data_IF_417992477521
#
_entry.id   IF_417992477521
#
_cell.length_a   1.000
_cell.length_b   1.000
_cell.length_c   1.000
_cell.angle_alpha   90.00
_cell.angle_beta   90.00
_cell.angle_gamma   90.00
#
_symmetry.space_group_name_H-M   'P 1'
#
loop_
_entity.id
_entity.type
_entity.pdbx_description
1 polymer ?
#
# COMPACT_ATOMS: atom_id res chain seq x y z
N UNK A 1 25.08 21.94 1.52
CA UNK A 1 23.89 22.72 1.71
C UNK A 1 22.34 21.87 2.63
N UNK A 2 22.88 22.41 3.90
CA UNK A 2 21.70 22.15 4.98
C UNK A 2 20.25 22.91 4.66
N UNK A 3 19.23 21.39 4.26
CA UNK A 3 18.12 21.84 4.61
C UNK A 3 17.34 22.21 6.10
N UNK A 4 16.84 23.38 6.16
CA UNK A 4 16.41 23.47 7.46
C UNK A 4 14.96 22.50 8.39
N UNK A 5 15.84 21.50 8.72
CA UNK A 5 15.08 20.92 10.12
C UNK A 5 14.25 20.95 10.86
N UNK A 6 14.27 22.42 10.99
CA UNK A 6 13.46 23.38 11.75
C UNK A 6 11.66 23.63 11.41
N UNK A 7 11.41 23.42 10.25
CA UNK A 7 10.36 24.21 9.62
C UNK A 7 9.03 22.85 10.03
N UNK A 8 9.23 21.74 9.94
CA UNK A 8 8.37 20.81 9.66
C UNK A 8 8.00 19.86 10.95
N UNK A 9 8.33 19.79 12.29
CA UNK A 9 8.96 18.95 13.20
C UNK A 9 7.70 19.22 14.10
N UNK A 10 6.31 19.96 13.99
CA UNK A 10 5.85 19.49 15.08
C UNK A 10 3.74 20.23 14.52
N UNK A 11 3.71 19.94 13.83
CA UNK A 11 2.36 19.85 12.92
C UNK A 11 2.05 18.93 12.81
N UNK A 12 2.31 17.62 12.59
CA UNK A 12 2.07 15.97 12.57
C UNK A 12 1.66 15.00 13.64
N UNK A 13 2.20 15.28 14.87
CA UNK A 13 1.73 14.26 15.54
C UNK A 13 0.45 14.83 16.30
N UNK A 14 0.39 15.70 16.74
CA UNK A 14 -1.29 16.42 16.96
C UNK A 14 -2.26 15.75 16.24
N UNK A 15 -2.43 16.24 15.08
CA UNK A 15 -3.24 15.99 14.07
C UNK A 15 -3.26 14.55 14.31
N UNK A 16 -2.49 13.58 14.04
CA UNK A 16 -2.59 12.44 14.12
C UNK A 16 -2.94 11.39 15.91
N UNK A 17 -2.89 12.01 16.15
CA UNK A 17 -3.64 11.33 17.46
C UNK A 17 -5.09 11.98 17.96
N UNK A 18 -5.03 13.35 17.39
CA UNK A 18 -6.41 14.20 17.09
C UNK A 18 -7.49 12.77 16.58
N UNK A 19 -6.85 12.77 15.14
CA UNK A 19 -7.49 11.52 14.26
C UNK A 19 -7.99 9.75 15.34
N UNK A 20 -6.87 9.90 16.23
CA UNK A 20 -6.70 8.80 16.95
C UNK A 20 -8.00 8.26 17.57
N UNK A 21 -8.21 9.67 18.35
CA UNK A 21 -8.75 9.94 19.24
C UNK A 21 -10.78 9.66 18.74
N UNK A 22 -10.35 10.71 17.64
CA UNK A 22 -11.85 10.42 17.17
C UNK A 22 -12.40 8.87 16.41
N UNK A 23 -11.51 8.21 15.96
CA UNK A 23 -11.34 6.51 15.76
C UNK A 23 -12.40 5.93 16.90
N UNK A 24 -11.68 6.28 18.00
CA UNK A 24 -11.70 5.54 19.19
C UNK A 24 -13.58 5.55 19.93
N UNK A 25 -13.95 6.98 19.33
CA UNK A 25 -15.31 7.59 19.72
C UNK A 25 -16.00 6.86 19.36
N UNK A 26 -16.55 6.20 18.10
CA UNK A 26 -17.18 5.84 17.12
C UNK A 26 -17.40 3.94 17.46
N UNK A 27 -15.81 3.53 18.47
CA UNK A 27 -16.23 1.99 18.88
C UNK A 27 -16.67 2.04 20.17
N UNK A 28 -17.17 2.97 20.88
CA UNK A 28 -17.96 2.86 22.60
C UNK A 28 -19.27 2.85 22.61
N UNK A 29 -19.80 2.96 21.15
CA UNK A 29 -21.30 3.14 21.23
C UNK A 29 -21.94 1.87 21.21
N UNK A 30 -21.17 0.81 20.82
CA UNK A 30 -21.80 -0.56 20.31
C UNK A 30 -21.94 -1.40 21.15
N UNK A 31 -21.44 -1.63 22.42
CA UNK A 31 -21.22 -2.88 23.24
C UNK A 31 -22.70 -2.84 23.92
N UNK A 32 -23.64 -3.86 23.36
CA UNK A 32 -25.10 -4.01 24.24
C UNK A 32 -25.12 -5.71 23.46
N UNK A 33 -24.44 -6.02 22.86
CA UNK A 33 -25.16 -7.60 22.44
C UNK A 33 -24.30 -8.65 23.30
N UNK A 34 -25.19 -9.41 23.82
CA UNK A 34 -24.49 -10.35 24.51
C UNK A 34 -23.88 -11.48 23.51
N UNK A 35 -22.46 -11.74 23.40
CA UNK A 35 -21.92 -12.68 22.78
C UNK A 35 -21.98 -14.66 23.35
N UNK A 36 -22.71 -15.21 22.24
CA UNK A 36 -23.05 -16.36 22.13
C UNK A 36 -21.69 -17.18 21.79
N UNK A 37 -21.54 -18.31 23.16
CA UNK A 37 -20.52 -18.99 23.18
C UNK A 37 -20.73 -20.00 22.03
N UNK A 38 -19.73 -19.80 20.84
CA UNK A 38 -19.82 -20.88 19.56
C UNK A 38 -18.58 -21.38 19.94
N UNK A 39 -18.97 -22.91 20.52
CA UNK A 39 -18.39 -24.17 20.31
C UNK A 39 -17.35 -23.97 19.61
N UNK A 40 -15.80 -24.20 20.46
CA UNK A 40 -14.52 -25.14 19.54
C UNK A 40 -15.17 -26.22 19.29
N UNK A 41 -14.93 -26.65 18.14
CA UNK A 41 -15.47 -27.99 17.57
C UNK A 41 -14.13 -28.56 17.28
N UNK A 42 -13.22 -29.57 18.20
CA UNK A 42 -11.96 -30.09 18.29
C UNK A 42 -11.88 -30.73 16.50
N UNK A 43 -11.58 -30.39 15.42
CA UNK A 43 -11.84 -31.97 14.48
C UNK A 43 -10.52 -32.52 13.92
N UNK A 44 -10.26 -33.48 14.67
CA UNK A 44 -9.22 -34.65 14.93
C UNK A 44 -9.07 -35.22 13.33
N UNK A 45 -7.55 -34.94 13.36
CA UNK A 45 -7.26 -34.73 12.03
C UNK A 45 -7.15 -36.66 11.65
N UNK A 46 -7.78 -37.46 10.88
CA UNK A 46 -7.40 -38.91 10.45
C UNK A 46 -6.94 -38.94 9.11
N UNK A 47 -6.01 -39.19 9.61
CA UNK A 47 -4.48 -39.82 8.75
C UNK A 47 -5.05 -41.11 7.59
N UNK A 48 -5.29 -40.73 6.76
CA UNK A 48 -5.48 -42.01 5.77
C UNK A 48 -4.27 -41.82 5.03
N UNK A 49 -3.71 -42.81 5.49
CA UNK A 49 -2.60 -43.23 4.76
C UNK A 49 -3.14 -44.17 3.15
N UNK A 50 -3.20 -43.31 2.29
CA UNK A 50 -3.55 -43.92 1.04
C UNK A 50 -1.76 -44.52 0.44
N UNK A 51 -2.07 -45.72 0.06
CA UNK A 51 -0.29 -46.39 -0.98
C UNK A 51 -0.28 -45.94 -1.93
N UNK A 52 0.62 -44.51 -2.28
CA UNK A 52 0.88 -44.55 -3.02
C UNK A 52 1.91 -45.29 -4.00
N UNK A 53 1.10 -45.96 -4.97
CA UNK A 53 1.85 -46.40 -5.97
C UNK A 53 3.81 -46.28 -6.76
N UNK A 54 4.51 -47.02 -6.76
CA UNK A 54 5.81 -45.98 -7.24
C UNK A 54 5.66 -45.96 -8.54
N UNK A 55 4.84 -46.23 -9.10
CA UNK A 55 4.86 -47.26 -10.85
C UNK A 55 4.99 -45.53 -12.01
N UNK A 56 4.90 -44.86 -11.50
CA UNK A 56 4.27 -42.89 -11.75
C UNK A 56 5.67 -42.08 -11.97
N UNK A 57 6.86 -42.70 -11.11
CA UNK A 57 7.45 -41.60 -11.63
C UNK A 57 8.62 -41.46 -12.69
N UNK A 58 8.28 -41.72 -13.80
CA UNK A 58 8.91 -41.85 -14.95
C UNK A 58 8.43 -41.13 -15.92
N UNK A 59 7.37 -40.50 -15.99
CA UNK A 59 6.75 -39.93 -17.10
C UNK A 59 6.58 -38.09 -16.86
N UNK A 60 6.90 -37.69 -15.44
CA UNK A 60 7.13 -36.37 -15.63
C UNK A 60 8.31 -35.38 -15.73
N UNK A 61 9.13 -35.92 -16.35
CA UNK A 61 10.71 -35.38 -16.75
C UNK A 61 10.77 -34.47 -17.86
N UNK A 62 9.62 -34.82 -18.80
CA UNK A 62 9.65 -33.52 -20.26
C UNK A 62 9.63 -32.43 -20.30
N UNK A 63 9.91 -31.69 -19.72
CA UNK A 63 9.79 -29.98 -19.50
C UNK A 63 10.47 -29.64 -20.67
N UNK A 64 10.85 -30.06 -21.78
CA UNK A 64 11.46 -29.74 -22.54
C UNK A 64 10.48 -28.55 -23.70
N UNK A 65 9.46 -28.79 -24.26
CA UNK A 65 8.11 -27.83 -24.15
C UNK A 65 8.00 -26.40 -23.77
N UNK A 66 8.27 -26.49 -22.15
CA UNK A 66 8.11 -25.12 -21.88
C UNK A 66 9.05 -23.91 -21.97
N UNK A 67 10.22 -24.00 -22.67
CA UNK A 67 10.87 -23.56 -23.30
C UNK A 67 10.94 -22.04 -24.40
N UNK A 68 9.49 -22.13 -24.52
CA UNK A 68 8.71 -20.94 -25.79
C UNK A 68 9.68 -19.91 -25.36
N UNK A 69 10.32 -19.55 -25.54
CA UNK A 69 11.44 -18.23 -25.53
C UNK A 69 10.21 -17.40 -25.70
N UNK A 70 9.53 -16.79 -24.51
CA UNK A 70 9.53 -15.49 -23.84
C UNK A 70 10.24 -14.43 -23.76
N UNK A 71 10.68 -14.20 -25.16
CA UNK A 71 11.67 -12.66 -25.15
C UNK A 71 11.86 -11.80 -24.19
N UNK A 72 13.09 -11.97 -23.47
CA UNK A 72 12.98 -11.27 -22.28
C UNK A 72 13.03 -9.95 -22.90
N UNK A 73 13.44 -9.46 -23.48
CA UNK A 73 13.46 -7.95 -24.45
C UNK A 73 12.69 -7.24 -24.52
N UNK A 74 11.14 -7.94 -24.58
CA UNK A 74 10.11 -7.46 -24.97
C UNK A 74 8.88 -6.75 -24.23
N UNK A 75 9.10 -6.49 -23.14
CA UNK A 75 8.28 -5.96 -22.04
C UNK A 75 8.99 -5.28 -20.23
N UNK A 76 10.07 -5.10 -20.65
CA UNK A 76 10.59 -4.18 -19.47
C UNK A 76 9.90 -3.33 -19.51
N UNK A 77 8.67 -2.46 -19.14
CA UNK A 77 8.30 -1.06 -19.40
C UNK A 77 9.37 0.03 -19.07
N UNK A 78 9.36 0.74 -19.88
CA UNK A 78 10.75 1.79 -19.60
C UNK A 78 10.35 2.61 -18.40
N UNK A 79 11.68 1.94 -17.73
CA UNK A 79 11.83 2.46 -16.28
C UNK A 79 12.15 3.96 -16.95
N UNK A 80 11.32 5.12 -16.50
CA UNK A 80 11.70 6.40 -16.38
C UNK A 80 12.83 6.72 -15.22
N UNK A 81 13.75 6.92 -15.35
CA UNK A 81 14.38 7.83 -14.14
C UNK A 81 13.97 8.57 -13.34
N UNK A 82 13.72 8.32 -11.78
CA UNK A 82 13.53 9.45 -11.22
C UNK A 82 13.58 10.60 -11.10
N UNK A 83 12.97 11.54 -12.25
CA UNK A 83 13.57 12.51 -12.05
C UNK A 83 12.61 13.92 -11.65
N UNK A 84 11.75 13.60 -11.23
CA UNK A 84 10.73 14.85 -10.22
C UNK A 84 11.09 14.15 -8.49
N UNK A 85 11.11 14.82 -7.96
CA UNK A 85 11.30 14.79 -6.37
C UNK A 85 9.53 14.75 -5.69
N UNK A 86 8.40 14.90 -6.93
CA UNK A 86 7.03 14.23 -6.96
C UNK A 86 6.78 12.91 -7.06
N UNK A 87 7.88 12.18 -7.51
CA UNK A 87 7.28 10.63 -7.84
C UNK A 87 7.17 10.18 -6.67
N UNK A 88 5.96 9.43 -6.42
CA UNK A 88 5.51 8.66 -4.98
C UNK A 88 6.14 7.58 -4.84
N UNK A 89 7.54 7.41 -5.54
CA UNK A 89 8.45 6.10 -5.08
C UNK A 89 8.87 7.28 -4.28
N UNK A 90 9.96 8.40 -4.33
CA UNK A 90 10.53 8.78 -3.75
C UNK A 90 10.10 9.59 -1.96
N UNK A 91 8.76 10.37 -2.70
CA UNK A 91 7.86 10.37 -1.41
C UNK A 91 7.61 9.16 -0.37
N UNK A 92 7.02 8.07 -0.74
CA UNK A 92 7.25 6.97 -0.14
C UNK A 92 8.29 6.29 1.07
N UNK A 93 9.39 7.06 -0.27
CA UNK A 93 10.55 6.20 0.54
C UNK A 93 11.27 7.13 1.67
N UNK A 94 11.17 8.23 1.20
CA UNK A 94 11.69 9.46 2.39
C UNK A 94 10.82 9.27 3.73
N UNK A 95 9.25 8.58 3.62
CA UNK A 95 8.16 8.69 4.50
C UNK A 95 8.83 6.99 5.58
N UNK A 96 9.14 6.63 4.49
CA UNK A 96 9.41 5.13 5.76
C UNK A 96 10.90 5.35 6.04
N UNK A 97 11.65 6.35 5.23
CA UNK A 97 13.15 6.44 6.65
C UNK A 97 12.95 6.64 7.65
N UNK A 98 11.34 7.89 7.52
CA UNK A 98 11.85 8.29 8.46
C UNK A 98 10.38 8.03 9.87
N UNK A 99 10.11 6.62 9.04
CA UNK A 99 9.07 6.04 10.29
C UNK A 99 10.13 4.84 10.89
N UNK A 100 11.35 4.82 10.38
CA UNK A 100 12.04 3.67 11.03
C UNK A 100 12.67 4.08 12.72
N UNK A 101 12.32 3.45 13.19
CA UNK A 101 13.18 3.95 14.55
C UNK A 101 13.78 2.68 15.24
N UNK A 102 15.33 2.90 15.32
CA UNK A 102 16.39 1.85 15.60
C UNK A 102 16.63 1.05 14.51
N UNK A 103 16.59 0.81 13.87
CA UNK A 103 16.45 -0.01 12.34
C UNK A 103 15.51 -0.96 12.09
N UNK A 104 14.42 -1.12 12.97
CA UNK A 104 13.46 -1.57 13.07
C UNK A 104 11.98 -0.82 12.45
N UNK A 105 10.90 -1.04 11.69
CA UNK A 105 9.66 -0.30 10.96
C UNK A 105 8.40 -1.50 12.22
N UNK A 106 7.98 -0.54 12.80
CA UNK A 106 6.30 -1.32 13.58
C UNK A 106 5.23 -1.49 12.27
N UNK A 107 4.97 -2.46 12.76
CA UNK A 107 4.08 -3.14 11.78
C UNK A 107 2.44 -2.51 11.92
N UNK A 108 2.59 -1.76 12.09
CA UNK A 108 1.13 -0.74 12.40
C UNK A 108 1.45 0.63 11.15
N UNK A 109 3.17 0.86 11.33
CA UNK A 109 3.40 1.75 10.55
C UNK A 109 3.79 1.25 8.79
N UNK A 110 4.19 0.01 9.11
CA UNK A 110 4.22 -0.93 7.93
C UNK A 110 2.86 -0.76 7.17
N UNK A 111 1.74 -1.22 7.65
CA UNK A 111 0.34 -1.14 7.23
C UNK A 111 -0.02 0.40 6.88
N UNK A 112 0.17 1.48 7.27
CA UNK A 112 0.09 3.07 6.82
C UNK A 112 0.58 3.39 5.83
N UNK A 113 1.96 2.61 5.62
CA UNK A 113 3.06 3.27 4.70
C UNK A 113 2.54 2.43 2.91
N UNK A 114 1.90 0.84 3.14
CA UNK A 114 1.17 0.58 2.27
C UNK A 114 0.27 1.01 1.33
N UNK A 115 -0.91 1.53 2.34
CA UNK A 115 -1.58 2.51 1.98
C UNK A 115 -1.72 3.80 1.69
N UNK A 116 -0.75 4.67 2.34
CA UNK A 116 0.27 5.97 1.69
C UNK A 116 0.73 5.71 0.38
N UNK A 117 1.66 4.39 0.01
CA UNK A 117 1.86 4.18 -1.49
C UNK A 117 0.54 4.23 -2.06
N UNK A 118 -0.63 3.26 -1.91
CA UNK A 118 -1.99 3.05 -3.03
C UNK A 118 -2.03 4.52 -3.29
N UNK A 119 -2.10 5.96 -2.11
CA UNK A 119 -2.62 6.79 -2.64
C UNK A 119 -2.18 7.72 -3.38
N UNK A 120 -0.44 7.55 -3.03
CA UNK A 120 0.72 7.88 -4.11
C UNK A 120 0.19 7.52 -5.76
N UNK A 121 -0.66 6.26 -5.71
CA UNK A 121 -0.57 5.46 -7.08
C UNK A 121 0.29 4.41 -7.52
N UNK A 122 0.74 4.09 -6.18
CA UNK A 122 1.62 2.95 -6.25
C UNK A 122 0.88 1.38 -6.40
N UNK A 123 1.78 0.50 -6.74
CA UNK A 123 1.57 -0.86 -6.91
C UNK A 123 0.82 -1.53 -5.00
N UNK A 124 0.44 -2.32 -4.34
CA UNK A 124 0.94 -2.52 -3.19
C UNK A 124 2.11 -3.17 -3.47
N UNK A 125 2.45 -4.01 -4.05
CA UNK A 125 4.03 -4.85 -4.65
C UNK A 125 4.77 -4.04 -4.22
N UNK A 126 4.72 -3.02 -5.30
CA UNK A 126 5.92 -1.89 -5.00
C UNK A 126 6.30 -1.26 -3.46
N UNK A 127 4.86 -0.90 -3.22
CA UNK A 127 4.56 -0.10 -2.08
C UNK A 127 6.02 -0.74 -0.80
N UNK A 128 5.81 -2.23 -0.86
CA UNK A 128 5.76 -3.17 0.05
C UNK A 128 7.59 -3.59 -0.34
N UNK A 129 8.09 -3.20 -1.76
CA UNK A 129 9.19 -3.72 -2.03
C UNK A 129 10.30 -2.61 -1.75
N UNK A 130 9.64 -1.06 -1.94
CA UNK A 130 10.16 0.05 -1.35
C UNK A 130 10.68 0.41 -0.32
N UNK A 131 9.44 -0.27 0.86
CA UNK A 131 9.73 -0.39 2.16
C UNK A 131 10.50 -1.43 2.65
N UNK A 132 11.10 -2.51 2.29
CA UNK A 132 11.78 -3.49 2.45
C UNK A 132 13.09 -3.54 2.31
N UNK A 133 13.36 -2.80 1.54
CA UNK A 133 14.46 -2.19 0.08
C UNK A 133 15.10 -1.10 1.31
N UNK A 134 14.34 -0.19 1.63
CA UNK A 134 14.71 1.15 2.99
C UNK A 134 15.05 0.35 4.19
N UNK A 135 14.16 -0.56 4.81
CA UNK A 135 14.52 -1.75 6.19
C UNK A 135 15.36 -2.10 6.24
N UNK A 136 15.87 -2.78 5.18
CA UNK A 136 17.08 -3.91 4.62
C UNK A 136 18.36 -2.74 4.98
N UNK A 137 18.44 -1.49 4.18
CA UNK A 137 19.40 -0.29 4.63
C UNK A 137 19.97 0.06 5.72
N UNK A 138 18.40 0.03 6.37
CA UNK A 138 18.79 0.65 7.83
C UNK A 138 19.34 -0.41 8.76
N UNK A 139 18.91 -1.84 8.35
CA UNK A 139 19.37 -2.57 9.57
C UNK A 139 20.66 -2.57 8.95
N UNK A 140 21.56 -2.39 7.98
CA UNK A 140 23.04 -2.59 8.01
C UNK A 140 23.25 -0.97 7.99
N UNK A 141 22.83 -0.40 8.80
CA UNK A 141 23.20 0.99 9.79
C UNK A 141 23.49 1.82 8.85
N UNK A 142 23.10 1.92 7.81
CA UNK A 142 23.09 3.43 6.56
C UNK A 142 22.05 4.01 7.28
N UNK A 143 22.47 5.48 7.50
CA UNK A 143 21.62 6.43 7.89
C UNK A 143 20.40 6.66 6.47
N UNK A 144 19.49 6.74 7.24
CA UNK A 144 18.24 7.22 6.75
C UNK A 144 18.14 8.26 5.48
N UNK A 145 19.03 9.69 6.17
CA UNK A 145 19.55 10.53 5.49
C UNK A 145 19.90 9.87 3.60
N UNK A 146 21.21 9.41 3.85
CA UNK A 146 21.79 8.77 2.16
C UNK A 146 21.29 7.68 1.81
N UNK A 147 20.19 7.02 2.63
CA UNK A 147 19.73 5.72 1.95
C UNK A 147 19.27 5.98 1.03
N UNK A 148 18.26 7.41 0.47
CA UNK A 148 17.45 7.66 -0.36
C UNK A 148 18.18 7.42 -1.71
N UNK A 149 19.51 8.36 -1.91
CA UNK A 149 19.83 8.06 -3.00
C UNK A 149 20.93 7.50 -3.48
N UNK A 150 21.04 5.92 -2.90
CA UNK A 150 21.51 4.80 -2.97
C UNK A 150 20.45 3.74 -3.01
N UNK A 151 19.27 3.43 -2.75
CA UNK A 151 18.30 2.88 -2.96
C UNK A 151 17.56 3.15 -4.36
N UNK A 152 17.32 4.54 -4.49
CA UNK A 152 16.86 4.95 -5.94
C UNK A 152 17.58 4.42 -6.86
N UNK A 153 19.24 3.96 -6.71
CA UNK A 153 20.12 4.04 -8.52
C UNK A 153 19.81 2.07 -8.20
N UNK A 154 19.62 1.61 -7.11
CA UNK A 154 18.88 0.27 -7.03
C UNK A 154 17.48 -0.15 -7.21
N UNK A 155 17.12 0.57 -7.15
CA UNK A 155 15.35 0.62 -7.33
C UNK A 155 14.99 0.91 -8.76
N UNK A 156 16.09 2.00 -9.84
CA UNK A 156 15.87 1.94 -10.75
C UNK A 156 15.64 0.85 -12.00
N UNK A 157 17.10 -0.03 -11.53
CA UNK A 157 17.36 -1.18 -12.13
C UNK A 157 16.38 -2.31 -11.56
N UNK A 158 15.50 -1.96 -10.78
CA UNK A 158 14.52 -2.99 -10.62
C UNK A 158 13.09 -2.68 -11.22
N UNK A 159 13.23 -3.38 -12.54
CA UNK A 159 11.74 -3.46 -13.66
C UNK A 159 10.51 -2.80 -12.58
N UNK A 160 10.03 -1.38 -13.17
CA UNK A 160 9.17 -1.60 -12.38
C UNK A 160 7.79 -2.26 -12.58
N UNK A 161 6.65 -2.80 -12.34
CA UNK A 161 5.23 -3.94 -12.38
C UNK A 161 4.90 -2.40 -13.54
N UNK A 162 4.05 -3.48 -14.50
CA UNK A 162 2.86 -2.57 -15.43
C UNK A 162 2.02 -1.99 -14.39
N UNK A 163 2.04 -0.37 -14.66
CA UNK A 163 1.24 0.54 -14.28
C UNK A 163 -0.04 0.46 -14.57
N UNK A 164 -0.87 -0.20 -13.36
CA UNK A 164 -1.96 -0.73 -13.10
C UNK A 164 -2.64 1.13 -13.34
N UNK A 165 -3.85 1.60 -14.44
CA UNK A 165 -4.32 2.58 -14.69
C UNK A 165 -4.56 2.80 -13.26
N UNK A 166 -3.80 4.30 -12.86
CA UNK A 166 -4.50 5.16 -11.28
C UNK A 166 -5.87 5.39 -11.98
N UNK A 167 -6.95 4.51 -11.24
CA UNK A 167 -8.19 4.36 -11.05
C UNK A 167 -9.08 5.26 -11.55
N UNK A 168 -9.52 5.18 -12.57
CA UNK A 168 -9.89 6.58 -13.65
C UNK A 168 -10.87 7.07 -12.23
N UNK A 169 -10.74 8.72 -11.69
CA UNK A 169 -12.01 9.09 -10.99
C UNK A 169 -12.89 9.65 -11.91
N UNK A 170 -14.00 8.62 -11.41
CA UNK A 170 -15.39 8.52 -12.19
C UNK A 170 -15.75 10.10 -12.55
N UNK A 171 -15.61 10.59 -13.17
CA UNK A 171 -16.13 12.26 -13.42
C UNK A 171 -17.26 12.35 -13.60
N UNK A 172 -17.96 11.04 -13.95
CA UNK A 172 -19.12 10.53 -14.19
C UNK A 172 -20.12 10.97 -12.82
N UNK A 173 -19.66 10.25 -11.74
CA UNK A 173 -19.50 10.46 -10.62
C UNK A 173 -19.72 11.63 -9.91
N UNK A 174 -17.98 12.61 -9.96
CA UNK A 174 -18.19 14.02 -9.34
C UNK A 174 -19.56 15.16 -9.96
N UNK A 175 -19.67 14.81 -11.32
CA UNK A 175 -20.72 15.31 -12.17
C UNK A 175 -21.66 15.14 -11.44
N UNK A 176 -22.23 14.22 -11.48
CA UNK A 176 -23.82 13.73 -10.62
C UNK A 176 -23.80 14.13 -9.32
N UNK A 177 -22.69 14.44 -8.65
CA UNK A 177 -23.05 14.95 -7.47
C UNK A 177 -23.08 16.33 -7.46
N UNK A 178 -22.28 17.23 -7.88
CA UNK A 178 -22.40 18.64 -7.97
C UNK A 178 -23.94 19.05 -8.61
N UNK A 179 -24.35 18.20 -9.90
CA UNK A 179 -25.19 18.71 -10.31
C UNK A 179 -26.94 18.55 -9.07
N UNK A 180 -26.75 17.23 -8.26
CA UNK A 180 -27.54 17.19 -6.67
C UNK A 180 -27.75 18.19 -6.30
N UNK A 181 -26.27 18.41 -5.69
CA UNK A 181 -26.49 19.71 -4.91
C UNK A 181 -26.96 20.66 -5.09
N UNK A 182 -26.88 21.25 -6.36
CA UNK A 182 -27.06 22.70 -7.04
C UNK A 182 -29.05 22.72 -7.08
N UNK A 183 -28.99 21.06 -7.42
CA UNK A 183 -30.62 20.70 -7.68
C UNK A 183 -31.60 20.91 -5.71
N UNK A 184 -30.58 20.77 -5.05
CA UNK A 184 -31.26 20.72 -3.67
C UNK A 184 -31.05 22.63 -3.41
N UNK A 185 -29.94 23.08 -3.36
CA UNK A 185 -29.71 24.65 -3.37
C UNK A 185 -30.63 25.45 -3.88
N UNK A 186 -31.19 25.21 -5.84
CA UNK A 186 -32.55 25.59 -6.24
C UNK A 186 -33.69 25.15 -5.63
N UNK A 187 -34.07 24.30 -5.01
CA UNK A 187 -35.30 23.97 -4.59
C UNK A 187 -35.46 24.31 -3.26
N UNK A 188 -34.58 24.48 -2.45
CA UNK A 188 -34.71 25.71 -1.28
C UNK A 188 -34.55 27.05 -1.67
N UNK A 189 -34.29 27.66 -2.41
CA UNK A 189 -34.39 28.57 -2.86
C UNK A 189 -35.89 28.97 -3.45
N UNK A 190 -36.05 27.94 -4.42
CA UNK A 190 -37.69 28.03 -5.06
C UNK A 190 -38.69 28.46 -3.96
N UNK A 191 -38.62 27.33 -2.54
CA UNK A 191 -39.28 27.28 -1.78
C UNK A 191 -39.47 28.49 -0.50
N UNK A 192 -38.55 29.33 -0.48
CA UNK A 192 -38.38 30.40 0.14
C UNK A 192 -39.38 31.26 -0.61
N UNK A 193 -39.22 31.39 -1.97
CA UNK A 193 -39.61 32.72 -2.47
C UNK A 193 -41.34 32.05 -2.53
N UNK A 194 -41.85 31.36 -2.52
CA UNK A 194 -43.14 31.04 -2.72
C UNK A 194 -43.90 31.12 -1.54
N UNK A 195 -43.25 31.69 -0.55
CA UNK A 195 -43.55 31.55 1.24
C UNK A 195 -44.12 32.83 1.23
#
# INVERSE_FOLDING_TARGET
>A
MWFDRARFGHLDDDAFDALHDLAKQDTQSKDDEPVEQSKQQSVKPKHEREKVGTDSVLKLTDFSHLHKSRNPEQNTPSIKPIKDPHDGRWVLAVRTAESIRHGQLEPEKHQRLVKLGKLLGLSPLDSQRIINIIVEHAQRGIDPAQLTRQTFAELEQTSPPPMRPAGRVNWFFVGMTTLLMMLIEFAALFAWFRK
#
